data_IF_921535317282
#
_entry.id   IF_921535317282
#
_cell.length_a   1.000
_cell.length_b   1.000
_cell.length_c   1.000
_cell.angle_alpha   90.00
_cell.angle_beta   90.00
_cell.angle_gamma   90.00
#
_symmetry.space_group_name_H-M   'P 1'
#
loop_
_entity.id
_entity.type
_entity.pdbx_description
1 polymer ?
#
# COMPACT_ATOMS: atom_id res chain seq x y z
N UNK A 1 -23.72 -0.81 42.05
CA UNK A 1 -23.25 -0.26 40.92
C UNK A 1 -22.74 -1.23 39.53
N UNK A 2 -23.98 -1.14 38.98
CA UNK A 2 -23.94 -2.73 38.02
C UNK A 2 -23.16 -2.03 36.36
N UNK A 3 -21.78 -2.58 36.31
CA UNK A 3 -21.08 -2.26 35.19
C UNK A 3 -21.77 -2.89 34.05
N UNK A 4 -22.57 -1.81 32.85
CA UNK A 4 -23.13 -2.55 31.69
C UNK A 4 -22.65 -3.13 30.77
N UNK A 5 -21.85 -3.95 30.36
CA UNK A 5 -21.24 -4.67 29.20
C UNK A 5 -22.53 -4.56 28.17
N UNK A 6 -21.91 -3.89 27.14
CA UNK A 6 -22.40 -3.24 26.11
C UNK A 6 -21.58 -4.58 25.09
N UNK A 7 -22.41 -5.33 24.70
CA UNK A 7 -22.02 -6.67 23.80
C UNK A 7 -22.50 -6.52 22.62
N UNK A 8 -21.53 -5.67 21.89
CA UNK A 8 -21.83 -4.72 20.31
C UNK A 8 -21.19 -6.58 19.16
N UNK A 9 -22.64 -7.32 19.32
CA UNK A 9 -22.94 -8.51 18.53
C UNK A 9 -22.84 -7.39 16.93
N UNK A 10 -21.95 -7.79 16.04
CA UNK A 10 -22.10 -6.95 14.78
C UNK A 10 -21.79 -8.64 13.92
N UNK A 11 -23.10 -9.08 13.69
CA UNK A 11 -23.16 -9.74 12.40
C UNK A 11 -22.28 -9.19 11.05
N UNK A 12 -21.94 -9.30 9.82
CA UNK A 12 -21.50 -8.42 9.42
C UNK A 12 -19.88 -8.82 8.55
N UNK A 13 -19.98 -9.86 7.73
CA UNK A 13 -18.66 -10.16 7.02
C UNK A 13 -18.16 -8.64 6.21
N UNK A 14 -18.29 -7.83 7.06
CA UNK A 14 -17.86 -6.63 6.04
C UNK A 14 -16.27 -6.39 6.24
N UNK A 15 -15.67 -5.59 4.99
CA UNK A 15 -14.65 -4.44 4.74
C UNK A 15 -14.29 -3.80 6.21
N UNK A 16 -13.18 -4.08 7.15
CA UNK A 16 -12.77 -3.26 8.33
C UNK A 16 -12.27 -1.90 7.57
N UNK A 17 -13.14 -0.63 7.49
CA UNK A 17 -12.73 0.60 6.87
C UNK A 17 -12.09 1.01 8.10
N UNK A 18 -11.05 1.78 8.09
CA UNK A 18 -10.20 2.61 9.31
C UNK A 18 -9.76 3.42 8.61
N UNK A 19 -9.32 4.98 9.34
CA UNK A 19 -8.61 6.25 9.22
C UNK A 19 -7.13 5.63 10.06
N UNK A 20 -6.19 6.00 8.96
CA UNK A 20 -4.58 5.71 9.26
C UNK A 20 -4.76 7.52 10.39
N UNK A 21 -3.58 7.02 11.08
CA UNK A 21 -3.41 7.65 12.04
C UNK A 21 -1.77 8.14 11.58
N UNK A 22 -1.16 7.33 10.80
CA UNK A 22 0.22 7.84 10.19
C UNK A 22 1.33 6.98 11.68
N UNK A 23 1.08 6.69 12.17
CA UNK A 23 1.97 5.57 13.36
C UNK A 23 1.90 3.95 13.40
N UNK A 24 0.55 3.81 13.25
CA UNK A 24 -0.20 2.47 13.33
C UNK A 24 0.30 1.08 11.97
N UNK A 25 1.53 0.67 12.47
CA UNK A 25 1.08 -0.44 10.80
C UNK A 25 -0.34 -1.03 10.65
N UNK A 26 -0.82 -1.53 9.14
CA UNK A 26 -1.31 -2.04 8.61
C UNK A 26 -0.75 -3.21 8.11
N UNK A 27 -1.43 -4.65 8.82
CA UNK A 27 -0.22 -5.62 7.94
C UNK A 27 -0.54 -6.01 6.77
N UNK A 28 -0.31 -6.63 5.42
CA UNK A 28 -0.31 -7.05 4.43
C UNK A 28 -0.11 -8.63 4.31
N UNK A 29 0.71 -9.19 5.40
CA UNK A 29 1.04 -10.41 5.59
C UNK A 29 1.69 -10.71 6.81
N UNK A 30 1.68 -11.93 6.58
CA UNK A 30 2.86 -12.40 8.49
C UNK A 30 4.04 -11.50 9.06
N UNK A 31 5.05 -10.80 8.34
CA UNK A 31 6.32 -10.76 8.25
C UNK A 31 6.42 -9.07 7.27
N UNK A 32 4.73 -8.39 6.91
CA UNK A 32 5.06 -7.58 6.29
C UNK A 32 4.04 -6.32 6.24
N UNK A 33 4.09 -5.17 6.55
CA UNK A 33 3.28 -4.28 7.00
C UNK A 33 3.56 -2.51 6.49
N UNK A 34 2.77 -1.92 6.39
CA UNK A 34 2.75 -0.60 5.70
C UNK A 34 2.13 0.44 7.06
N UNK A 35 2.91 1.33 7.26
CA UNK A 35 2.26 2.73 7.98
C UNK A 35 1.95 3.59 6.86
N UNK A 36 0.64 3.54 6.95
CA UNK A 36 -0.41 4.37 5.98
C UNK A 36 0.06 5.73 6.32
N UNK A 37 -0.08 6.89 5.25
CA UNK A 37 -0.07 8.10 5.66
C UNK A 37 -1.16 8.42 6.46
N UNK A 38 -1.41 9.25 7.50
CA UNK A 38 -2.44 10.32 8.33
C UNK A 38 -3.70 10.79 7.58
N UNK A 39 -4.75 10.50 7.82
CA UNK A 39 -5.79 10.72 7.74
C UNK A 39 -6.46 9.87 6.24
N UNK A 40 -5.61 9.17 5.59
CA UNK A 40 -5.76 8.23 4.62
C UNK A 40 -6.27 7.18 4.95
N UNK A 41 -7.83 6.57 4.31
CA UNK A 41 -8.51 5.35 4.19
C UNK A 41 -7.68 4.17 4.07
N UNK A 42 -8.22 3.23 5.17
CA UNK A 42 -7.28 1.57 5.02
C UNK A 42 -8.94 1.30 4.68
N UNK A 43 -8.73 0.25 3.65
CA UNK A 43 -10.31 -0.83 3.64
C UNK A 43 -9.67 -2.04 2.89
N UNK A 44 -9.91 -3.00 3.68
CA UNK A 44 -9.36 -4.91 3.48
C UNK A 44 -8.03 -5.02 4.19
N UNK A 45 -8.20 -5.44 5.15
CA UNK A 45 -7.30 -6.77 5.51
C UNK A 45 -8.57 -7.99 5.56
N UNK A 46 -8.90 -8.47 4.40
CA UNK A 46 -9.40 -10.09 4.49
C UNK A 46 -8.63 -10.71 5.32
N UNK A 47 -8.69 -11.01 6.72
CA UNK A 47 -7.93 -12.24 7.17
C UNK A 47 -7.84 -13.30 5.77
N UNK A 48 -6.44 -13.21 6.05
CA UNK A 48 -6.09 -14.01 4.95
C UNK A 48 -5.72 -13.82 3.43
N UNK A 49 -5.96 -12.37 3.05
CA UNK A 49 -4.96 -11.94 2.05
C UNK A 49 -4.18 -11.20 2.20
N UNK A 50 -2.88 -11.67 1.42
CA UNK A 50 -1.90 -10.54 1.20
C UNK A 50 -2.11 -9.30 0.54
N UNK A 51 -3.24 -8.35 0.73
CA UNK A 51 -3.46 -7.24 0.06
C UNK A 51 -4.19 -6.59 1.22
N UNK A 52 -3.57 -4.62 0.87
CA UNK A 52 -4.19 -3.56 1.77
C UNK A 52 -4.92 -2.82 0.64
N UNK A 53 -5.57 -2.04 0.40
CA UNK A 53 -6.14 -1.12 -0.20
C UNK A 53 -6.29 0.21 0.64
N UNK A 54 -5.78 1.29 -0.01
CA UNK A 54 -5.76 2.71 0.83
C UNK A 54 -6.06 3.72 -0.09
N UNK A 55 -6.87 4.70 0.34
CA UNK A 55 -7.28 5.85 -0.19
C UNK A 55 -6.97 7.54 0.39
N UNK A 56 -6.69 8.46 -0.75
CA UNK A 56 -5.99 9.31 0.38
C UNK A 56 -8.07 10.12 0.78
N UNK A 57 -7.73 11.03 1.88
CA UNK A 57 -9.20 11.77 2.58
C UNK A 57 -10.02 12.30 1.70
N UNK A 58 -9.68 12.87 -0.06
CA UNK A 58 -10.45 13.37 -1.15
C UNK A 58 -10.80 12.14 -1.65
N UNK A 59 -10.44 10.75 -1.52
CA UNK A 59 -11.10 10.04 -2.80
C UNK A 59 -9.94 9.71 -3.73
N UNK A 60 -9.76 10.76 -4.15
CA UNK A 60 -9.19 11.11 -5.53
C UNK A 60 -7.57 10.16 -5.78
N UNK A 61 -7.47 9.94 -5.24
CA UNK A 61 -6.00 8.63 -5.24
C UNK A 61 -6.43 7.46 -4.63
N UNK A 62 -6.20 6.21 -5.31
CA UNK A 62 -6.67 5.14 -4.41
C UNK A 62 -5.42 4.14 -4.84
N UNK A 63 -4.73 3.17 -3.68
CA UNK A 63 -3.57 2.49 -3.88
C UNK A 63 -3.76 0.99 -3.56
N UNK A 64 -3.93 -0.17 -4.61
CA UNK A 64 -3.71 -1.43 -3.94
C UNK A 64 -2.54 -2.03 -3.55
N UNK A 65 -2.07 -2.28 -2.27
CA UNK A 65 -0.31 -3.20 -2.12
C UNK A 65 -0.67 -4.54 -1.96
N UNK A 66 0.34 -5.05 -2.52
CA UNK A 66 0.30 -6.90 -2.35
C UNK A 66 1.65 -7.46 -2.67
N UNK A 67 1.91 -8.16 -1.36
CA UNK A 67 3.05 -9.27 -1.34
C UNK A 67 3.08 -9.55 -2.99
N UNK A 68 4.90 -9.91 -3.25
CA UNK A 68 5.12 -10.76 -4.61
C UNK A 68 6.26 -11.65 -3.74
N UNK A 69 6.42 -12.92 -4.15
CA UNK A 69 7.57 -13.36 -3.54
C UNK A 69 9.10 -13.11 -4.95
N UNK A 70 9.13 -11.92 -5.19
CA UNK A 70 10.09 -11.84 -6.43
C UNK A 70 11.15 -10.23 -6.16
N UNK A 71 11.88 -10.53 -6.63
CA UNK A 71 12.77 -9.01 -6.42
C UNK A 71 12.02 -7.77 -6.81
N UNK A 72 12.45 -6.36 -6.59
CA UNK A 72 12.01 -5.69 -6.71
C UNK A 72 11.89 -5.30 -8.42
N UNK A 73 12.95 -5.27 -9.47
CA UNK A 73 12.70 -5.49 -10.40
C UNK A 73 11.98 -6.03 -11.29
N UNK A 74 11.66 -7.42 -11.13
CA UNK A 74 11.27 -8.20 -11.62
C UNK A 74 9.16 -8.07 -11.11
N UNK A 75 9.43 -7.98 -9.55
CA UNK A 75 7.80 -7.83 -8.99
C UNK A 75 7.02 -6.20 -10.22
N UNK A 76 8.34 -5.60 -10.42
CA UNK A 76 7.58 -4.57 -11.23
C UNK A 76 7.41 -4.60 -12.24
N UNK A 77 8.01 -5.27 -12.84
CA UNK A 77 8.15 -5.94 -14.37
C UNK A 77 6.26 -6.53 -14.60
N UNK A 78 6.47 -7.58 -12.81
CA UNK A 78 5.11 -8.38 -13.38
C UNK A 78 3.44 -7.44 -13.04
N UNK A 79 4.17 -6.36 -12.46
CA UNK A 79 3.17 -5.64 -12.33
C UNK A 79 2.40 -4.72 -13.54
N UNK A 80 2.54 -4.92 -14.62
CA UNK A 80 2.30 -5.00 -15.17
C UNK A 80 1.65 -5.64 -16.72
N UNK A 81 0.29 -5.45 -17.09
CA UNK A 81 -0.20 -6.48 -18.04
C UNK A 81 0.32 -6.45 -19.27
N UNK A 82 1.17 -5.41 -19.89
CA UNK A 82 2.06 -5.14 -21.06
C UNK A 82 3.63 -4.81 -20.56
N UNK A 83 4.37 -4.63 -21.35
CA UNK A 83 5.40 -4.07 -21.28
C UNK A 83 5.83 -2.80 -19.99
N UNK A 84 6.51 -2.67 -19.12
CA UNK A 84 6.00 -1.54 -18.31
C UNK A 84 6.72 -0.37 -19.35
N UNK A 85 6.75 0.95 -18.76
CA UNK A 85 6.74 2.07 -19.07
C UNK A 85 8.59 2.19 -19.56
N UNK A 86 8.79 2.78 -20.75
CA UNK A 86 10.35 3.12 -20.68
C UNK A 86 11.34 3.77 -19.60
N UNK A 87 10.49 4.65 -19.02
CA UNK A 87 11.31 5.26 -17.95
C UNK A 87 10.53 4.76 -16.94
N UNK A 88 11.27 4.30 -16.04
CA UNK A 88 11.11 3.77 -14.83
C UNK A 88 12.31 3.91 -13.83
N UNK A 89 12.43 4.48 -12.82
CA UNK A 89 13.37 4.64 -11.44
C UNK A 89 13.75 3.61 -10.45
N UNK A 90 15.14 3.44 -10.33
CA UNK A 90 15.22 2.17 -9.40
C UNK A 90 16.22 3.00 -8.07
N UNK A 91 15.84 3.22 -7.07
CA UNK A 91 16.51 3.84 -5.99
C UNK A 91 16.34 3.34 -4.49
N UNK A 92 17.16 3.21 -3.60
CA UNK A 92 17.13 3.10 -2.02
C UNK A 92 16.65 4.04 -1.14
N UNK A 93 15.71 4.08 -0.83
CA UNK A 93 14.09 4.31 0.40
C UNK A 93 15.50 4.96 1.69
N UNK A 94 14.85 5.56 2.54
CA UNK A 94 15.18 5.56 3.97
C UNK A 94 15.82 4.54 4.92
N UNK A 95 14.86 3.62 4.65
CA UNK A 95 14.44 2.45 5.16
C UNK A 95 15.36 1.46 4.82
N UNK A 96 15.80 1.65 3.66
CA UNK A 96 17.06 1.31 3.39
C UNK A 96 16.61 -0.45 1.93
N UNK A 97 15.23 -0.38 2.33
CA UNK A 97 14.24 -1.28 0.69
C UNK A 97 15.07 -0.64 -0.36
N UNK A 98 14.75 -1.40 -1.11
CA UNK A 98 15.21 -1.13 -3.00
C UNK A 98 13.80 -0.53 -3.40
N UNK A 99 13.71 0.13 -4.31
CA UNK A 99 12.61 0.85 -4.80
C UNK A 99 12.86 0.81 -6.27
N UNK A 100 11.37 0.17 -7.42
CA UNK A 100 11.58 0.13 -8.79
C UNK A 100 10.21 0.81 -8.67
N UNK A 101 10.09 2.28 -9.34
CA UNK A 101 9.14 2.62 -9.70
C UNK A 101 8.79 3.52 -11.02
N UNK A 102 7.62 3.83 -11.22
CA UNK A 102 7.30 4.36 -12.67
C UNK A 102 5.75 4.66 -12.79
N UNK A 103 5.70 5.98 -13.68
CA UNK A 103 4.61 6.79 -14.02
C UNK A 103 4.38 6.69 -15.31
N UNK A 104 3.00 6.34 -15.09
CA UNK A 104 2.32 6.29 -17.00
C UNK A 104 0.56 6.97 -16.67
N UNK A 105 1.04 8.65 -16.96
CA UNK A 105 -0.13 9.59 -16.77
C UNK A 105 -0.88 9.30 -15.21
N UNK A 106 -2.15 8.82 -15.35
CA UNK A 106 -2.78 8.67 -14.04
C UNK A 106 -2.50 7.17 -12.96
N UNK A 107 -1.18 6.41 -13.79
CA UNK A 107 -1.22 5.15 -12.70
C UNK A 107 0.39 5.57 -12.18
N UNK A 108 0.59 5.05 -11.32
CA UNK A 108 1.99 4.99 -10.58
C UNK A 108 1.79 3.40 -10.00
N UNK A 109 2.78 2.96 -10.44
CA UNK A 109 3.27 1.69 -9.92
C UNK A 109 4.90 1.51 -9.41
N UNK A 110 5.33 0.80 -8.06
CA UNK A 110 6.32 0.71 -7.42
C UNK A 110 6.19 -0.72 -7.19
N UNK A 111 7.14 -1.05 -6.90
CA UNK A 111 7.93 -2.45 -6.10
C UNK A 111 9.00 -2.17 -5.46
N UNK A 112 8.26 -2.25 -3.80
CA UNK A 112 8.93 -1.94 -2.68
C UNK A 112 9.80 -3.32 -1.88
N UNK A 113 11.10 -3.51 -1.68
CA UNK A 113 11.49 -4.76 -0.51
C UNK A 113 12.79 -5.22 -1.06
N UNK A 114 13.07 -6.55 -0.41
CA UNK A 114 14.67 -6.71 -0.66
C UNK A 114 14.53 -8.22 -0.85
N UNK A 115 15.82 -8.62 -1.36
CA UNK A 115 15.48 -10.41 -1.49
C UNK A 115 14.74 -11.25 -1.38
N UNK A 116 13.98 -11.72 -2.49
CA UNK A 116 12.78 -12.34 -1.83
C UNK A 116 11.56 -12.05 -1.71
N UNK A 117 11.49 -11.15 -1.30
CA UNK A 117 10.09 -10.60 -0.89
C UNK A 117 10.02 -9.19 -1.12
N UNK A 118 9.18 -8.22 -2.04
CA UNK A 118 8.28 -7.49 -2.68
C UNK A 118 7.17 -7.09 -2.07
N UNK A 119 6.92 -5.68 -2.26
CA UNK A 119 5.46 -5.27 -1.95
C UNK A 119 5.28 -4.56 -3.38
N UNK A 120 4.19 -5.11 -4.14
CA UNK A 120 4.17 -3.72 -4.86
C UNK A 120 2.62 -3.30 -4.53
N UNK A 121 3.14 -1.51 -5.27
CA UNK A 121 2.23 -0.96 -4.67
C UNK A 121 1.47 -0.46 -6.16
N UNK A 122 0.14 -0.33 -6.77
CA UNK A 122 -0.30 -0.09 -7.58
C UNK A 122 -1.24 1.07 -6.85
N UNK A 123 -1.21 2.42 -7.75
CA UNK A 123 -1.90 3.53 -7.23
C UNK A 123 -2.52 4.17 -8.92
N UNK A 124 -3.90 4.28 -8.79
CA UNK A 124 -4.75 4.74 -9.70
C UNK A 124 -5.46 6.19 -8.86
N UNK A 125 -5.18 7.64 -9.83
CA UNK A 125 -5.85 8.84 -9.29
C UNK A 125 -6.63 8.88 -10.34
N UNK A 126 -7.89 9.50 -9.83
CA UNK A 126 -8.96 9.93 -10.91
C UNK A 126 -8.20 11.00 -11.92
N UNK A 127 -7.40 12.21 -11.48
CA UNK A 127 -6.82 13.14 -12.39
C UNK A 127 -5.33 13.02 -12.80
N UNK A 128 -4.71 14.12 -12.34
CA UNK A 128 -3.45 14.48 -12.49
C UNK A 128 -2.67 13.76 -11.25
N UNK A 129 -1.48 13.31 -11.48
CA UNK A 129 -0.92 12.48 -10.28
C UNK A 129 0.08 13.14 -9.50
N UNK A 130 0.23 14.35 -9.88
CA UNK A 130 1.59 15.32 -9.69
C UNK A 130 1.26 15.96 -8.25
N UNK A 131 0.30 16.25 -7.80
CA UNK A 131 -0.05 16.39 -5.95
C UNK A 131 0.17 15.49 -5.63
N UNK A 132 0.17 14.23 -5.93
CA UNK A 132 -0.06 13.10 -4.75
C UNK A 132 1.55 12.29 -4.85
N UNK A 133 2.59 12.85 -5.91
CA UNK A 133 3.60 12.31 -5.26
C UNK A 133 4.27 12.30 -4.18
N UNK A 134 4.44 13.27 -3.16
CA UNK A 134 4.57 13.45 -2.00
C UNK A 134 4.20 12.39 -1.04
N UNK A 135 3.03 12.44 -1.31
CA UNK A 135 2.49 11.03 0.00
C UNK A 135 2.30 9.64 -0.96
N UNK A 136 2.72 9.30 -1.87
CA UNK A 136 3.22 7.99 -2.52
C UNK A 136 4.10 7.58 -1.56
N UNK A 137 4.96 8.42 -2.13
CA UNK A 137 6.83 8.71 -1.57
C UNK A 137 6.46 7.88 -0.18
N UNK A 138 5.88 8.91 0.92
CA UNK A 138 5.29 8.58 2.08
C UNK A 138 5.02 7.50 2.87
N UNK A 139 4.01 6.41 1.24
CA UNK A 139 3.56 5.62 1.58
C UNK A 139 4.65 4.22 1.31
N UNK A 140 5.35 4.19 -0.15
CA UNK A 140 6.69 3.92 0.05
C UNK A 140 7.12 3.46 1.25
N UNK A 141 7.79 4.74 1.48
CA UNK A 141 8.98 4.94 3.05
C UNK A 141 8.42 4.22 4.19
N UNK A 142 6.73 4.03 4.64
CA UNK A 142 5.87 3.22 5.42
C UNK A 142 6.21 1.80 5.30
N UNK A 143 6.51 1.62 4.02
CA UNK A 143 6.43 -0.01 3.79
C UNK A 143 7.81 -0.54 5.03
N UNK A 144 7.10 -2.05 5.11
CA UNK A 144 8.19 -2.75 6.18
C UNK A 144 8.14 -4.19 5.87
N UNK A 145 9.55 -4.41 5.72
CA UNK A 145 9.20 -6.64 5.69
C UNK A 145 10.30 -6.83 6.29
N UNK A 146 10.41 -8.55 6.83
CA UNK A 146 10.91 -9.08 7.93
C UNK A 146 11.23 -10.10 7.77
#
# INVERSE_FOLDING_TARGET
>A
MLVMLVWVVVDGWGSVRRTADGVTPTDIGAKTAVVVPAGWEVSGTRIGKDTVDVSTPDGVLTATLRIVPAEPTVGYAEAWDAAPPAQFRTEILASGLAVVHGLDGRRFVAAVGAEGSTVLVDAQAVQDLSGYLPALAELLEGIRVS
#
